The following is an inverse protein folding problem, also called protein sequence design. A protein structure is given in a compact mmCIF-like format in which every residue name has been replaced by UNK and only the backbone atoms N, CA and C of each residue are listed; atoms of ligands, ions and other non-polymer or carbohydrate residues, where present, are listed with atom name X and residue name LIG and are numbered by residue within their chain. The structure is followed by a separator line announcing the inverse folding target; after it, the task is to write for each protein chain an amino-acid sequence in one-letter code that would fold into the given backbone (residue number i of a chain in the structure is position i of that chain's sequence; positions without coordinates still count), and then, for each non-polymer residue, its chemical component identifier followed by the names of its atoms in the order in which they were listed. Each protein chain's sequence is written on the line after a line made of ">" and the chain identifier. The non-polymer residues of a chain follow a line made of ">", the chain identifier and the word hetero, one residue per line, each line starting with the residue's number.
data_IF_494151942684
#
_entry.id   IF_494151942684
#
_cell.length_a   1.000
_cell.length_b   1.000
_cell.length_c   1.000
_cell.angle_alpha   90.00
_cell.angle_beta   90.00
_cell.angle_gamma   90.00
#
_symmetry.space_group_name_H-M   'P 1'
#
loop_
_entity.id
_entity.type
_entity.pdbx_description
1 polymer ?
#
# COMPACT_ATOMS: atom_id res chain seq x y z
N UNK A 1 5.31 10.20 -4.35
CA UNK A 1 5.80 10.42 -2.78
C UNK A 1 6.01 9.18 -1.74
N UNK A 2 7.30 9.56 -0.71
CA UNK A 2 8.30 9.11 -0.35
C UNK A 2 7.13 8.59 1.17
N UNK A 3 7.10 7.27 1.34
CA UNK A 3 6.91 7.18 2.85
C UNK A 3 7.54 5.68 4.07
N UNK A 4 8.88 5.73 3.70
CA UNK A 4 9.77 4.98 4.18
C UNK A 4 10.33 3.97 3.92
N UNK A 5 11.30 3.21 3.96
CA UNK A 5 12.09 2.66 3.37
C UNK A 5 12.48 1.06 4.59
N UNK A 6 12.64 0.17 3.93
CA UNK A 6 13.15 -0.98 4.60
C UNK A 6 14.79 -1.27 3.99
N UNK A 7 15.27 -2.11 4.75
CA UNK A 7 16.89 -2.25 3.81
C UNK A 7 17.19 -3.46 4.71
N UNK A 8 17.09 -3.90 2.84
CA UNK A 8 16.87 -5.48 3.53
C UNK A 8 18.05 -6.35 2.04
N UNK A 9 18.86 -7.35 2.49
CA UNK A 9 19.30 -7.99 1.13
C UNK A 9 18.29 -8.22 -0.27
N UNK A 10 19.24 -7.60 -1.18
CA UNK A 10 18.90 -8.11 -2.85
C UNK A 10 18.51 -9.03 -3.01
N UNK A 11 18.80 -10.69 -2.70
CA UNK A 11 18.19 -11.80 -2.66
C UNK A 11 17.05 -12.12 -2.62
N UNK A 12 16.13 -11.29 -1.71
CA UNK A 12 15.03 -11.56 -1.13
C UNK A 12 14.22 -11.20 -2.59
N UNK A 13 14.33 -10.06 -3.37
CA UNK A 13 14.02 -9.60 -4.38
C UNK A 13 14.34 -10.36 -5.47
N UNK A 14 15.55 -11.27 -5.87
CA UNK A 14 16.43 -11.47 -7.24
C UNK A 14 16.66 -13.18 -6.75
N UNK A 15 15.84 -13.82 -6.45
CA UNK A 15 15.85 -14.72 -6.58
C UNK A 15 17.35 -15.78 -5.68
N UNK A 16 17.94 -15.06 -4.75
CA UNK A 16 19.23 -15.65 -4.18
C UNK A 16 20.20 -15.07 -4.97
N UNK A 17 20.28 -13.80 -6.14
CA UNK A 17 21.31 -13.33 -6.56
C UNK A 17 21.88 -12.23 -5.80
N UNK A 18 23.14 -12.00 -5.78
CA UNK A 18 23.75 -10.83 -5.01
C UNK A 18 23.34 -11.01 -3.75
N UNK A 19 22.66 -12.04 -2.96
CA UNK A 19 22.53 -12.09 -1.40
C UNK A 19 22.97 -11.32 -0.62
N UNK A 20 24.96 -10.82 -0.89
CA UNK A 20 25.32 -10.03 0.39
C UNK A 20 25.35 -8.40 -0.23
N UNK A 21 24.78 -8.13 -1.23
CA UNK A 21 24.23 -6.92 -1.58
C UNK A 21 22.76 -6.54 -0.66
N UNK A 22 23.16 -5.18 -0.09
CA UNK A 22 21.90 -4.81 0.84
C UNK A 22 21.24 -4.24 0.11
N UNK A 23 20.04 -3.53 -0.37
CA UNK A 23 19.57 -2.28 -0.76
C UNK A 23 18.69 -1.48 0.77
N UNK A 24 18.43 -0.40 -0.13
CA UNK A 24 17.52 0.60 0.62
C UNK A 24 15.95 0.70 -0.24
N UNK A 25 15.30 -0.54 0.07
CA UNK A 25 13.80 -0.30 -0.94
C UNK A 25 13.06 0.64 0.21
N UNK A 26 11.74 1.38 -0.91
CA UNK A 26 11.06 2.51 -0.51
C UNK A 26 10.51 2.35 -0.20
N UNK A 27 8.94 2.74 0.24
CA UNK A 27 7.84 2.76 0.23
C UNK A 27 7.13 3.95 -0.20
N UNK A 28 6.43 3.60 -1.53
CA UNK A 28 6.14 4.80 -2.29
C UNK A 28 4.85 4.72 -2.74
N UNK A 29 4.28 6.01 -2.68
CA UNK A 29 3.04 6.12 -3.27
C UNK A 29 2.72 7.34 -4.29
N UNK A 30 1.85 7.51 -4.89
CA UNK A 30 1.47 8.64 -6.14
C UNK A 30 0.38 9.46 -5.76
N UNK A 31 0.89 10.87 -5.86
CA UNK A 31 -0.67 11.39 -5.50
C UNK A 31 -0.60 12.03 -7.23
N UNK A 32 -2.24 11.80 -7.58
CA UNK A 32 -2.61 12.12 -9.01
C UNK A 32 -3.48 13.91 -9.14
N UNK A 33 -3.47 14.61 -9.55
CA UNK A 33 -4.08 15.50 -9.42
C UNK A 33 -4.60 16.15 -10.83
N UNK A 34 -5.85 16.50 -10.60
CA UNK A 34 -6.22 16.99 -12.29
C UNK A 34 -6.64 18.56 -11.89
N UNK A 35 -6.64 19.16 -10.69
CA UNK A 35 -6.81 20.49 -10.10
C UNK A 35 -8.35 20.63 -9.78
N UNK A 36 -9.24 19.77 -9.87
CA UNK A 36 -10.64 19.32 -8.94
C UNK A 36 -10.37 17.98 -7.42
N UNK A 37 -9.59 16.97 -7.53
CA UNK A 37 -9.61 15.81 -7.21
C UNK A 37 -8.21 15.61 -6.98
N UNK A 38 -8.22 15.28 -5.67
CA UNK A 38 -6.52 14.49 -5.02
C UNK A 38 -6.50 12.95 -4.88
N UNK A 39 -6.47 12.32 -5.54
CA UNK A 39 -6.15 10.90 -5.50
C UNK A 39 -4.56 10.36 -5.43
N UNK A 40 -4.60 9.77 -3.96
CA UNK A 40 -3.71 8.87 -3.79
C UNK A 40 -3.37 7.79 -4.23
N UNK A 41 -2.36 6.67 -4.31
CA UNK A 41 -2.23 5.65 -4.94
C UNK A 41 -1.20 4.86 -3.81
N UNK A 42 -1.55 4.04 -3.11
CA UNK A 42 -0.75 3.44 -1.93
C UNK A 42 -0.56 4.29 -0.82
N UNK A 43 -0.65 3.80 0.55
CA UNK A 43 -0.99 4.14 1.97
C UNK A 43 0.50 3.88 2.10
N UNK A 44 1.62 3.40 2.03
CA UNK A 44 2.31 2.99 3.08
C UNK A 44 2.46 1.92 3.71
N UNK A 45 3.31 1.91 4.45
CA UNK A 45 3.59 0.94 5.69
C UNK A 45 2.65 1.49 6.91
N UNK A 46 1.87 -0.04 7.24
CA UNK A 46 1.37 0.14 8.94
C UNK A 46 2.41 0.99 10.07
N UNK A 47 2.28 1.40 10.97
CA UNK A 47 2.61 1.92 12.36
C UNK A 47 3.33 0.76 13.22
N UNK A 48 2.11 -0.77 13.23
CA UNK A 48 2.22 -1.68 13.74
C UNK A 48 3.28 -2.83 13.17
N UNK A 49 3.55 -2.67 11.61
CA UNK A 49 4.30 -3.40 11.43
C UNK A 49 5.70 -3.10 11.37
N UNK A 50 6.18 -2.02 12.47
CA UNK A 50 7.11 -1.53 12.35
C UNK A 50 7.62 -1.45 13.99
N UNK A 51 8.67 -2.74 14.23
CA UNK A 51 8.89 -2.90 15.72
C UNK A 51 10.21 -2.59 16.63
N UNK A 52 10.52 -1.53 17.09
CA UNK A 52 12.01 -1.41 17.18
C UNK A 52 12.63 -0.75 15.78
N UNK A 53 12.05 -0.11 15.26
CA UNK A 53 12.53 0.41 14.16
C UNK A 53 13.25 -0.82 13.08
N UNK A 54 12.37 -1.78 13.03
CA UNK A 54 12.30 -2.99 12.12
C UNK A 54 10.88 -3.64 11.39
N UNK A 55 11.09 -4.05 10.43
CA UNK A 55 9.79 -4.36 9.58
C UNK A 55 10.41 -5.96 9.04
N UNK A 56 9.80 -6.82 8.48
CA UNK A 56 10.10 -7.87 7.22
C UNK A 56 10.91 -8.85 8.15
N UNK A 57 10.99 -9.60 8.76
CA UNK A 57 11.57 -11.00 8.75
C UNK A 57 13.00 -10.14 10.03
N UNK A 58 12.59 -8.75 10.54
CA UNK A 58 13.26 -8.18 11.54
C UNK A 58 14.52 -7.19 10.52
N UNK A 59 14.04 -7.16 9.53
CA UNK A 59 14.96 -6.17 8.48
C UNK A 59 14.64 -4.37 9.42
N UNK A 60 15.66 -3.66 9.35
CA UNK A 60 15.79 -1.87 9.80
C UNK A 60 14.82 -1.20 8.68
N UNK A 61 13.80 -0.96 9.43
CA UNK A 61 13.04 -0.17 8.05
C UNK A 61 12.48 1.28 9.06
N UNK A 62 12.00 2.18 8.30
CA UNK A 62 11.15 3.55 8.93
C UNK A 62 9.98 3.63 7.95
N UNK A 63 9.43 4.39 8.40
CA UNK A 63 7.95 4.78 7.64
C UNK A 63 6.61 4.97 8.83
N UNK A 64 5.44 4.90 8.64
CA UNK A 64 3.74 4.69 9.00
C UNK A 64 3.40 5.74 8.80
N UNK A 65 1.96 6.13 9.66
CA UNK A 65 1.06 7.15 9.08
C UNK A 65 2.02 8.38 9.49
N UNK A 66 3.06 8.75 10.16
CA UNK A 66 3.70 10.05 9.65
C UNK A 66 4.60 10.42 8.66
N UNK A 67 5.00 9.32 8.22
CA UNK A 67 5.34 9.95 6.84
C UNK A 67 4.66 9.45 5.67
N UNK A 68 3.68 9.31 5.68
CA UNK A 68 2.44 9.69 5.02
C UNK A 68 1.44 10.95 4.52
N UNK A 69 1.59 11.34 6.13
CA UNK A 69 0.88 12.87 6.64
C UNK A 69 2.03 13.93 6.23
N UNK A 70 3.51 13.52 6.37
CA UNK A 70 4.25 14.22 6.10
C UNK A 70 4.42 14.72 4.11
N UNK A 71 4.46 13.86 3.98
CA UNK A 71 4.88 13.39 2.54
C UNK A 71 3.26 14.63 1.74
N UNK A 72 1.97 14.55 2.45
CA UNK A 72 0.84 14.89 1.80
C UNK A 72 1.32 16.72 2.26
N UNK A 73 1.75 17.11 3.48
CA UNK A 73 2.03 18.21 4.10
C UNK A 73 2.98 19.02 3.07
N UNK A 74 4.16 18.05 2.66
CA UNK A 74 5.18 19.19 1.68
C UNK A 74 4.76 19.27 0.01
N UNK A 75 3.10 18.85 -0.12
CA UNK A 75 2.23 19.48 -1.21
C UNK A 75 1.26 20.27 -0.72
N UNK A 76 1.34 20.84 -0.03
CA UNK A 76 0.60 21.63 1.13
C UNK A 76 -0.82 21.49 1.08
N UNK A 77 -0.94 20.00 1.57
CA UNK A 77 -2.25 18.81 1.93
C UNK A 77 -2.19 17.98 2.79
N UNK A 78 -3.36 17.56 3.25
CA UNK A 78 -3.49 17.18 4.45
C UNK A 78 -4.08 15.61 4.43
N UNK A 79 -5.02 15.12 5.30
CA UNK A 79 -5.69 14.16 5.07
C UNK A 79 -6.96 14.22 4.54
N UNK A 80 -7.51 14.94 4.60
CA UNK A 80 -8.81 15.69 4.45
C UNK A 80 -8.61 15.91 2.99
N UNK A 81 -8.14 16.10 2.55
CA UNK A 81 -8.21 16.53 0.98
C UNK A 81 -7.93 15.63 -0.18
N UNK A 82 -7.97 14.59 0.27
CA UNK A 82 -7.84 12.96 -0.37
C UNK A 82 -9.05 12.64 -0.21
N UNK A 83 -9.47 13.02 -2.12
CA UNK A 83 -10.87 12.49 -2.30
C UNK A 83 -11.02 10.91 -2.81
N UNK A 84 -10.08 10.63 -3.20
CA UNK A 84 -10.19 8.78 -3.37
C UNK A 84 -8.51 8.42 -3.16
N UNK A 85 -8.68 7.16 -2.72
CA UNK A 85 -7.13 6.17 -2.57
C UNK A 85 -7.39 5.08 -3.45
N UNK A 86 -6.66 4.44 -3.95
CA UNK A 86 -6.55 3.65 -5.06
C UNK A 86 -5.43 2.77 -4.76
N UNK A 87 -5.52 1.50 -4.22
CA UNK A 87 -4.34 0.39 -3.88
C UNK A 87 -4.21 -0.44 -5.19
N UNK A 88 -2.94 -0.46 -5.12
CA UNK A 88 -2.14 -1.57 -6.13
C UNK A 88 -2.76 -2.93 -6.07
N UNK A 89 -1.82 -3.16 -4.67
CA UNK A 89 -2.26 -4.61 -4.11
C UNK A 89 -2.23 -4.38 -2.71
N UNK A 90 -2.36 -5.58 -2.14
CA UNK A 90 -2.43 -5.19 -0.06
C UNK A 90 -1.73 -5.81 0.71
N UNK A 91 -0.36 -6.12 0.05
CA UNK A 91 0.71 -6.13 0.90
C UNK A 91 0.68 -4.88 2.08
N UNK A 92 1.13 -5.24 3.12
CA UNK A 92 1.15 -4.57 4.52
C UNK A 92 1.54 -3.22 3.79
N UNK A 93 2.91 -3.09 3.27
CA UNK A 93 3.85 -2.10 3.26
C UNK A 93 3.01 -0.97 1.76
N UNK A 94 1.84 -1.19 1.06
CA UNK A 94 0.84 -0.64 0.65
C UNK A 94 -0.59 0.36 1.29
N UNK A 95 -0.74 -0.52 2.28
CA UNK A 95 -2.25 -0.47 3.02
C UNK A 95 -2.36 0.22 4.50
N UNK A 96 -0.98 0.59 4.66
CA UNK A 96 -0.91 0.97 5.99
C UNK A 96 -1.30 1.88 6.46
N UNK A 97 -1.74 2.85 5.77
CA UNK A 97 -2.35 4.38 6.09
C UNK A 97 -3.73 4.38 5.89
N UNK A 98 -4.42 3.01 5.70
CA UNK A 98 -5.83 3.30 5.61
C UNK A 98 -6.71 3.82 5.99
N UNK A 99 -6.85 4.27 7.39
CA UNK A 99 -7.72 4.70 8.53
C UNK A 99 -7.30 6.31 7.97
N UNK A 100 -6.79 6.69 7.87
CA UNK A 100 -5.95 8.23 7.51
C UNK A 100 -7.13 8.86 6.21
N UNK A 101 -7.70 7.76 5.54
CA UNK A 101 -8.25 7.78 4.77
C UNK A 101 -9.79 7.20 4.46
N UNK A 102 -10.49 6.69 5.55
CA UNK A 102 -11.16 6.33 5.62
C UNK A 102 -12.84 6.57 5.27
N UNK A 103 -12.76 7.94 4.87
CA UNK A 103 -14.14 9.01 4.33
C UNK A 103 -13.65 8.76 2.80
N UNK A 104 -12.51 8.93 2.36
CA UNK A 104 -11.95 8.87 0.74
C UNK A 104 -12.74 7.39 -0.30
N UNK A 105 -12.88 7.64 -1.30
CA UNK A 105 -13.71 6.62 -1.79
C UNK A 105 -11.97 6.00 -2.49
N UNK A 106 -12.80 4.57 -1.85
CA UNK A 106 -11.04 3.42 -1.83
C UNK A 106 -11.29 2.49 -2.83
N UNK A 107 -10.59 2.72 -3.96
CA UNK A 107 -10.68 1.42 -5.30
C UNK A 107 -9.63 0.62 -4.66
N UNK A 108 -10.35 -0.68 -4.59
CA UNK A 108 -9.28 -1.64 -4.60
C UNK A 108 -9.88 -3.30 -5.46
N UNK A 109 -8.92 -3.64 -6.35
CA UNK A 109 -9.64 -5.28 -6.97
C UNK A 109 -10.17 -5.89 -6.09
N UNK A 110 -11.10 -6.90 -6.22
CA UNK A 110 -11.71 -7.77 -5.65
C UNK A 110 -11.08 -9.00 -5.23
N UNK A 111 -10.19 -9.43 -5.68
CA UNK A 111 -9.30 -10.53 -5.99
C UNK A 111 -8.21 -10.47 -4.84
N UNK A 112 -7.84 -9.24 -4.46
CA UNK A 112 -6.58 -8.71 -3.35
C UNK A 112 -7.45 -8.91 -1.90
N UNK A 113 -8.68 -8.03 -1.83
CA UNK A 113 -9.05 -8.36 -0.69
C UNK A 113 -9.64 -9.70 -0.72
N UNK A 114 -9.93 -10.47 -1.22
CA UNK A 114 -10.53 -12.08 -1.16
C UNK A 114 -9.00 -12.60 -0.91
N UNK A 115 -7.91 -12.40 -1.23
CA UNK A 115 -6.42 -12.59 -0.72
C UNK A 115 -5.76 -12.47 0.38
N UNK A 116 -6.32 -11.46 0.86
CA UNK A 116 -5.95 -10.73 2.24
C UNK A 116 -6.68 -11.26 3.43
N UNK A 117 -8.14 -11.89 3.01
CA UNK A 117 -8.69 -12.90 3.95
C UNK A 117 -8.34 -14.26 3.82
N UNK A 118 -7.60 -14.84 3.05
CA UNK A 118 -7.38 -15.85 2.70
C UNK A 118 -6.07 -16.42 2.27
N UNK A 119 -5.06 -15.90 2.49
CA UNK A 119 -3.58 -15.92 1.87
C UNK A 119 -3.07 -17.39 1.68
N UNK A 120 -2.55 -17.33 0.35
CA UNK A 120 -1.71 -18.79 0.31
C UNK A 120 -0.83 -19.25 1.32
N UNK A 121 -0.44 -20.36 1.61
CA UNK A 121 0.43 -20.36 2.28
C UNK A 121 1.85 -20.36 2.37
N UNK A 122 2.30 -19.78 0.93
CA UNK A 122 3.58 -19.37 0.75
C UNK A 122 3.49 -17.63 1.03
N UNK A 123 2.22 -17.04 0.99
CA UNK A 123 1.82 -15.37 1.36
C UNK A 123 1.71 -15.44 2.80
N UNK A 124 1.48 -16.75 3.48
CA UNK A 124 1.56 -16.32 5.01
C UNK A 124 2.39 -16.91 5.81
N UNK A 125 3.19 -17.15 5.12
CA UNK A 125 4.87 -17.86 6.17
C UNK A 125 5.59 -16.46 5.72
N UNK A 126 5.85 -15.91 4.90
CA UNK A 126 5.98 -14.54 4.28
C UNK A 126 5.78 -13.04 4.84
N UNK A 127 4.67 -13.20 5.74
CA UNK A 127 4.04 -11.79 6.41
C UNK A 127 4.07 -10.85 5.24
N UNK A 128 3.54 -11.40 3.78
CA UNK A 128 3.27 -10.08 2.99
C UNK A 128 2.00 -9.41 3.38
N UNK A 129 1.19 -10.44 3.61
CA UNK A 129 -0.33 -9.55 4.52
C UNK A 129 -0.25 -9.61 5.75
N UNK A 130 -1.10 -8.15 6.01
CA UNK A 130 -1.28 -8.37 7.52
C UNK A 130 -3.09 -8.29 7.48
N UNK A 131 -3.11 -9.16 8.77
CA UNK A 131 -4.54 -9.80 9.04
C UNK A 131 -5.30 -8.29 9.45
N UNK A 132 -4.97 -7.00 10.00
CA UNK A 132 -5.56 -6.32 10.66
C UNK A 132 -5.51 -5.06 9.73
N UNK A 133 -5.25 -5.34 8.59
CA UNK A 133 -5.71 -4.77 7.01
C UNK A 133 -7.15 -4.70 7.24
N UNK A 134 -7.48 -5.61 7.35
CA UNK A 134 -9.40 -6.04 7.26
C UNK A 134 -9.73 -5.48 8.25
N UNK A 135 -9.33 -5.09 9.72
CA UNK A 135 -9.99 -4.45 10.50
C UNK A 135 -10.06 -2.86 10.16
N UNK A 136 -8.78 -2.35 9.30
CA UNK A 136 -8.83 -0.86 8.56
C UNK A 136 -10.15 -0.82 7.88
N UNK A 137 -9.77 -1.79 6.99
CA UNK A 137 -10.78 -1.67 5.66
C UNK A 137 -12.47 -1.75 6.36
N UNK A 138 -12.89 -2.46 7.50
CA UNK A 138 -13.90 -2.47 7.81
C UNK A 138 -14.39 -0.91 8.18
N UNK A 139 -13.74 -0.32 8.50
CA UNK A 139 -13.81 1.35 9.27
C UNK A 139 -14.14 2.59 7.94
N UNK A 140 -13.14 1.74 6.60
CA UNK A 140 -13.60 2.65 5.98
C UNK A 140 -14.99 2.98 4.94
N UNK A 141 -15.53 4.09 4.74
CA UNK A 141 -16.97 4.23 4.53
C UNK A 141 -17.57 3.99 3.09
N UNK A 142 -16.49 4.53 1.78
CA UNK A 142 -16.68 3.83 0.26
C UNK A 142 -15.54 3.26 -0.15
N UNK A 143 -16.39 1.90 -0.21
CA UNK A 143 -15.69 1.26 -1.00
C UNK A 143 -15.89 1.01 -2.77
N UNK A 144 -15.42 1.16 -3.23
CA UNK A 144 -15.21 0.97 -4.73
C UNK A 144 -14.71 -0.38 -5.68
N UNK A 145 -15.61 -1.51 -4.91
CA UNK A 145 -14.77 -2.88 -5.08
C UNK A 145 -14.83 -2.63 -6.42
N UNK A 146 -13.62 -3.28 -7.44
CA UNK A 146 -13.23 -3.65 -8.73
C UNK A 146 -12.85 -5.08 -8.88
N UNK A 147 -13.38 -5.22 -10.04
CA UNK A 147 -13.67 -7.30 -10.42
C UNK A 147 -12.98 -6.80 -12.23
N UNK A 148 -11.37 -6.82 -12.66
CA UNK A 148 -11.13 -6.52 -14.04
C UNK A 148 -10.53 -4.69 -14.29
N UNK A 149 -10.64 -4.75 -15.17
CA UNK A 149 -10.61 -3.30 -16.03
C UNK A 149 -11.70 -2.61 -15.66
N UNK A 150 -11.29 -1.10 -15.06
CA UNK A 150 -12.16 0.14 -15.38
C UNK A 150 -11.45 1.55 -15.36
N UNK A 151 -12.20 2.15 -16.30
CA UNK A 151 -12.19 3.69 -16.20
C UNK A 151 -12.87 4.14 -15.48
N UNK A 152 -12.54 5.34 -14.85
CA UNK A 152 -12.78 6.06 -13.59
C UNK A 152 -13.45 7.42 -15.02
N UNK A 153 -14.57 8.13 -14.22
CA UNK A 153 -15.41 9.43 -14.86
C UNK A 153 -14.47 10.32 -15.34
N UNK A 154 -13.29 10.54 -14.51
CA UNK A 154 -12.34 11.54 -14.65
C UNK A 154 -11.17 11.26 -15.68
N UNK A 155 -11.54 9.98 -16.50
CA UNK A 155 -10.42 9.43 -17.50
C UNK A 155 -9.22 8.41 -16.76
N UNK A 156 -9.15 8.55 -15.81
CA UNK A 156 -8.23 7.60 -15.00
C UNK A 156 -8.62 6.01 -15.50
N UNK A 157 -7.62 5.28 -15.77
CA UNK A 157 -8.05 3.87 -16.07
C UNK A 157 -7.12 2.67 -14.88
N UNK A 158 -7.63 2.03 -14.81
CA UNK A 158 -7.31 1.16 -13.72
C UNK A 158 -7.26 -0.23 -14.71
N UNK A 159 -6.34 -0.70 -14.65
CA UNK A 159 -5.92 -2.40 -15.21
C UNK A 159 -5.61 -3.31 -14.04
N UNK A 160 -6.03 -4.70 -14.28
CA UNK A 160 -5.54 -5.49 -13.50
C UNK A 160 -4.42 -6.18 -13.88
N UNK A 161 -3.22 -6.22 -13.23
CA UNK A 161 -2.35 -7.04 -13.67
C UNK A 161 -1.18 -8.46 -12.77
N UNK A 162 -2.56 -9.24 -12.43
CA UNK A 162 -2.15 -10.73 -11.44
C UNK A 162 -0.49 -10.41 -11.81
N UNK A 163 0.47 -11.09 -11.27
CA UNK A 163 1.55 -11.55 -11.14
C UNK A 163 2.62 -11.60 -9.69
N UNK A 164 2.38 -10.03 -9.14
CA UNK A 164 3.24 -10.28 -8.12
C UNK A 164 2.30 -10.16 -6.91
N UNK A 165 1.10 -10.14 -7.01
CA UNK A 165 -0.09 -10.65 -6.22
C UNK A 165 -1.19 -11.47 -7.61
N UNK A 166 -1.77 -11.95 -6.77
CA UNK A 166 -3.25 -12.41 -8.17
C UNK A 166 -3.69 -11.36 -8.58
N UNK A 167 -4.11 -10.26 -8.37
CA UNK A 167 -4.65 -9.47 -8.60
C UNK A 167 -4.43 -7.46 -9.31
N UNK A 168 -2.70 -7.75 -8.58
CA UNK A 168 -2.94 -6.47 -8.48
C UNK A 168 -1.04 -6.14 -9.33
#
# INVERSE_FOLDING_TARGET
>A
MYYGKSRVPKGIFSAGLDAGLILDVPYIGYLLQNGKQNILVDTGIHDNNIVNGKAWGGYPAEGGNKYVIEALKKEGLSTKDIDTVIYTHFHHDHTGGALLFKEAATYYQKDEFLNLLNPLPTQKNRCDYNIKTVDDFALIKNHCIVDGDLELPNGLKLYKLPGHTLAG
#
